data_IF_926524065248
#
_entry.id   IF_926524065248
#
_cell.length_a   1.000
_cell.length_b   1.000
_cell.length_c   1.000
_cell.angle_alpha   90.00
_cell.angle_beta   90.00
_cell.angle_gamma   90.00
#
_symmetry.space_group_name_H-M   'P 1'
#
loop_
_entity.id
_entity.type
_entity.pdbx_description
1 polymer ?
#
# COMPACT_ATOMS: atom_id res chain seq x y z
N UNK A 1 25.31 -13.22 -32.81
CA UNK A 1 24.09 -12.53 -33.17
C UNK A 1 24.45 -10.88 -32.63
N UNK A 2 25.27 -10.13 -34.09
CA UNK A 2 26.08 -8.79 -33.67
C UNK A 2 25.38 -7.31 -32.93
N UNK A 3 26.01 -6.76 -32.39
CA UNK A 3 25.30 -5.34 -31.72
C UNK A 3 25.01 -4.66 -32.60
N UNK A 4 24.96 -4.79 -34.43
CA UNK A 4 24.29 -4.47 -35.15
C UNK A 4 22.61 -4.91 -35.62
N UNK A 5 22.33 -5.78 -34.77
CA UNK A 5 20.95 -6.37 -35.24
C UNK A 5 19.85 -5.90 -34.03
N UNK A 6 20.79 -5.49 -32.61
CA UNK A 6 19.97 -4.96 -31.84
C UNK A 6 19.40 -3.59 -31.90
N UNK A 7 20.31 -2.66 -33.02
CA UNK A 7 20.00 -1.31 -33.60
C UNK A 7 18.95 -1.32 -34.61
N UNK A 8 18.07 -2.12 -35.02
CA UNK A 8 17.02 -1.95 -35.65
C UNK A 8 16.03 -1.43 -34.98
N UNK A 9 15.35 0.47 -35.21
CA UNK A 9 13.87 0.94 -34.57
C UNK A 9 12.85 0.63 -35.55
N UNK A 10 11.75 -0.30 -34.92
CA UNK A 10 10.95 -0.88 -35.89
C UNK A 10 10.00 0.30 -36.26
N UNK A 11 9.49 -0.17 -37.42
CA UNK A 11 8.94 1.22 -38.28
C UNK A 11 7.87 1.61 -37.86
N UNK A 12 7.11 1.48 -36.56
CA UNK A 12 6.12 2.16 -35.72
C UNK A 12 6.62 2.99 -34.66
N UNK A 13 7.59 3.62 -34.51
CA UNK A 13 8.08 4.49 -33.29
C UNK A 13 7.63 5.42 -33.53
N UNK A 14 6.56 5.45 -32.28
CA UNK A 14 5.93 6.87 -31.73
C UNK A 14 7.01 7.53 -31.12
N UNK A 15 6.77 9.15 -32.26
CA UNK A 15 7.76 10.30 -31.48
C UNK A 15 7.83 11.22 -30.36
N UNK A 16 8.57 11.02 -29.35
CA UNK A 16 8.69 10.77 -27.93
C UNK A 16 8.39 12.74 -27.82
N UNK A 17 7.11 13.01 -27.11
CA UNK A 17 6.58 14.20 -27.66
C UNK A 17 7.47 15.33 -26.60
N UNK A 18 8.48 15.18 -25.39
CA UNK A 18 9.54 15.98 -25.07
C UNK A 18 10.58 16.56 -25.77
N UNK A 19 10.48 17.97 -26.44
CA UNK A 19 12.08 18.76 -27.11
C UNK A 19 12.74 18.91 -25.39
N UNK A 20 13.89 18.57 -25.23
CA UNK A 20 14.65 18.87 -24.80
C UNK A 20 15.66 20.11 -25.07
N UNK A 21 15.01 21.59 -24.59
CA UNK A 21 15.34 22.91 -24.97
C UNK A 21 16.37 22.95 -23.87
N UNK A 22 17.48 23.13 -24.04
CA UNK A 22 18.55 23.69 -23.88
C UNK A 22 18.67 25.13 -23.53
N UNK A 23 18.67 25.96 -22.24
CA UNK A 23 18.62 27.38 -22.68
C UNK A 23 18.98 27.93 -21.36
N UNK A 24 20.28 28.53 -21.59
CA UNK A 24 21.53 29.75 -20.80
C UNK A 24 20.21 31.03 -20.54
N UNK A 25 20.49 31.47 -19.23
CA UNK A 25 19.70 32.92 -18.47
C UNK A 25 20.03 34.48 -19.49
N UNK A 26 19.71 35.19 -19.00
CA UNK A 26 18.42 36.02 -18.94
C UNK A 26 18.81 37.30 -19.37
N UNK A 27 17.49 38.30 -19.83
CA UNK A 27 17.37 39.36 -20.24
C UNK A 27 15.80 39.66 -19.86
N UNK A 28 15.34 41.01 -19.05
CA UNK A 28 14.47 41.59 -18.72
C UNK A 28 13.55 41.93 -20.19
N UNK A 29 12.18 41.66 -19.69
CA UNK A 29 11.12 42.35 -19.30
C UNK A 29 9.83 42.48 -19.45
N UNK A 30 8.96 43.31 -18.32
CA UNK A 30 7.24 43.02 -17.84
C UNK A 30 6.82 44.18 -18.87
N UNK A 31 5.71 42.86 -19.39
CA UNK A 31 4.70 43.46 -19.89
C UNK A 31 3.63 42.82 -19.91
N UNK A 32 2.31 43.13 -19.92
CA UNK A 32 1.42 42.79 -18.90
C UNK A 32 0.55 41.58 -20.18
N UNK A 33 -0.61 41.19 -19.71
CA UNK A 33 -0.79 40.24 -20.88
C UNK A 33 -2.79 40.43 -20.71
N UNK A 34 -2.81 40.89 -22.06
CA UNK A 34 -4.58 41.17 -21.90
C UNK A 34 -5.19 39.67 -22.69
N UNK A 35 -6.74 39.62 -22.21
CA UNK A 35 -7.11 38.92 -22.43
C UNK A 35 -7.97 38.76 -24.05
N UNK A 36 -7.69 37.21 -23.93
CA UNK A 36 -9.06 36.24 -24.77
C UNK A 36 -8.54 34.77 -25.20
N UNK A 37 -9.19 34.08 -24.89
CA UNK A 37 -9.94 33.05 -25.33
C UNK A 37 -8.79 31.88 -26.44
N UNK A 38 -8.34 30.90 -26.21
CA UNK A 38 -8.37 29.57 -26.63
C UNK A 38 -7.72 28.96 -26.32
N UNK A 39 -8.42 27.59 -25.23
CA UNK A 39 -7.59 26.33 -25.40
C UNK A 39 -6.07 25.61 -25.74
N UNK A 40 -5.67 25.68 -24.00
CA UNK A 40 -4.82 25.25 -23.51
C UNK A 40 -5.11 24.28 -22.88
N UNK A 41 -5.01 22.79 -23.62
CA UNK A 41 -5.35 21.86 -22.65
C UNK A 41 -4.05 20.78 -22.10
N UNK A 42 -4.67 21.58 -20.16
CA UNK A 42 -3.60 21.57 -19.26
C UNK A 42 -4.69 20.50 -18.43
N UNK A 43 -4.18 19.17 -17.76
CA UNK A 43 -3.89 19.07 -16.79
C UNK A 43 -5.38 18.17 -16.03
N UNK A 44 -5.32 16.84 -15.34
CA UNK A 44 -6.35 16.39 -14.87
C UNK A 44 -6.93 16.96 -13.88
N UNK A 45 -7.73 17.52 -14.38
CA UNK A 45 -9.28 17.57 -13.29
C UNK A 45 -9.37 16.21 -13.36
N UNK A 46 -9.70 15.74 -11.93
CA UNK A 46 -10.63 14.98 -11.67
C UNK A 46 -12.19 14.92 -11.83
N UNK A 47 -12.38 14.15 -13.19
CA UNK A 47 -14.06 14.28 -13.21
C UNK A 47 -14.70 13.97 -12.17
N UNK A 48 -15.09 14.30 -11.63
CA UNK A 48 -16.15 14.21 -10.19
C UNK A 48 -17.58 14.29 -10.38
N UNK A 49 -17.55 14.21 -11.98
CA UNK A 49 -19.08 14.18 -13.08
C UNK A 49 -19.63 13.08 -13.19
N UNK A 50 -19.16 11.61 -12.41
CA UNK A 50 -19.66 10.10 -11.80
C UNK A 50 -20.26 9.93 -10.93
N UNK A 51 -21.12 10.92 -10.75
CA UNK A 51 -22.14 11.48 -9.71
C UNK A 51 -22.73 10.18 -10.03
N UNK A 52 -22.74 8.84 -9.35
CA UNK A 52 -23.02 7.86 -9.02
C UNK A 52 -25.11 8.22 -8.88
N UNK A 53 -25.57 8.17 -10.44
CA UNK A 53 -27.27 8.33 -10.42
C UNK A 53 -28.37 7.67 -9.00
N UNK A 54 -28.97 8.77 -8.72
CA UNK A 54 -29.41 8.86 -7.58
C UNK A 54 -30.90 7.84 -7.70
N UNK A 55 -30.17 6.70 -7.50
CA UNK A 55 -31.77 5.84 -7.43
C UNK A 55 -32.68 6.56 -6.30
N UNK A 56 -33.65 7.00 -6.46
CA UNK A 56 -34.87 7.52 -5.48
C UNK A 56 -35.67 6.23 -5.29
N UNK A 57 -35.80 5.94 -3.78
CA UNK A 57 -36.61 5.14 -4.02
C UNK A 57 -36.23 4.96 -1.94
N UNK A 58 -36.96 5.49 -1.23
CA UNK A 58 -37.36 5.73 0.35
C UNK A 58 -36.95 4.46 0.71
N UNK A 59 -35.40 5.24 1.50
CA UNK A 59 -35.67 4.08 3.17
C UNK A 59 -34.74 5.46 3.98
N UNK A 60 -35.45 5.63 5.26
CA UNK A 60 -34.99 6.49 6.32
C UNK A 60 -34.00 6.29 7.35
N UNK A 61 -33.71 4.89 7.25
CA UNK A 61 -32.84 4.45 8.20
C UNK A 61 -30.76 4.64 7.26
N UNK A 62 -30.94 5.04 6.43
CA UNK A 62 -29.55 5.23 5.84
C UNK A 62 -28.22 6.13 6.53
N UNK A 63 -27.13 5.61 7.17
CA UNK A 63 -26.03 6.05 8.28
C UNK A 63 -25.76 6.94 7.34
N UNK A 64 -25.00 8.37 7.99
CA UNK A 64 -24.03 9.57 7.43
C UNK A 64 -22.79 8.65 7.41
N UNK A 65 -22.42 8.10 6.40
CA UNK A 65 -20.79 7.63 6.39
C UNK A 65 -19.84 8.83 6.86
N UNK A 66 -20.14 10.31 6.51
CA UNK A 66 -19.32 11.30 7.01
C UNK A 66 -18.77 11.06 8.64
N UNK A 67 -20.63 11.02 9.36
CA UNK A 67 -20.28 10.65 10.66
C UNK A 67 -19.65 9.53 11.07
N UNK A 68 -20.25 8.58 10.95
CA UNK A 68 -19.89 7.17 10.73
C UNK A 68 -18.43 6.97 11.05
N UNK A 69 -17.37 7.12 9.63
CA UNK A 69 -15.83 7.23 9.22
C UNK A 69 -15.49 8.26 10.14
N UNK A 70 -16.07 9.83 9.92
CA UNK A 70 -14.89 10.67 11.01
C UNK A 70 -15.18 11.22 12.20
N UNK A 71 -16.42 10.54 12.85
CA UNK A 71 -16.92 11.10 13.78
C UNK A 71 -17.32 12.61 13.97
N UNK A 72 -17.06 13.21 13.02
CA UNK A 72 -18.05 14.60 12.93
C UNK A 72 -18.96 14.86 11.14
N UNK A 73 -20.07 15.24 11.45
CA UNK A 73 -20.46 15.77 10.35
C UNK A 73 -20.80 16.98 10.18
N UNK A 74 -20.30 18.00 8.92
CA UNK A 74 -20.63 19.57 8.71
C UNK A 74 -21.85 19.91 8.75
N UNK A 75 -23.18 19.12 8.93
CA UNK A 75 -23.99 19.55 8.56
C UNK A 75 -24.92 19.26 10.42
N UNK A 76 -24.13 18.37 11.15
CA UNK A 76 -24.57 18.52 12.42
C UNK A 76 -26.05 17.63 12.83
N UNK A 77 -27.12 18.27 13.78
CA UNK A 77 -28.23 17.36 13.59
C UNK A 77 -29.56 17.66 12.69
N UNK A 78 -28.91 18.81 11.95
CA UNK A 78 -29.76 18.54 10.65
C UNK A 78 -29.40 17.45 9.35
N UNK A 79 -28.99 16.68 9.80
CA UNK A 79 -28.10 15.84 8.53
C UNK A 79 -29.67 15.02 8.42
N UNK A 80 -30.15 14.64 7.16
CA UNK A 80 -30.84 14.01 6.89
C UNK A 80 -30.54 12.67 6.90
N UNK A 81 -29.51 11.88 7.30
CA UNK A 81 -29.08 10.73 7.57
C UNK A 81 -28.73 10.44 9.11
N UNK A 82 -28.52 9.45 9.17
CA UNK A 82 -28.87 8.28 10.84
C UNK A 82 -27.19 8.82 11.40
N UNK A 83 -26.81 9.39 12.59
CA UNK A 83 -25.72 10.04 13.19
C UNK A 83 -25.70 8.26 13.93
N UNK A 84 -25.60 7.62 14.28
CA UNK A 84 -25.08 6.59 14.86
C UNK A 84 -24.00 6.53 15.43
N UNK A 85 -23.53 6.26 16.70
CA UNK A 85 -22.61 6.01 17.57
C UNK A 85 -21.91 5.00 17.59
N UNK A 86 -23.07 4.06 17.87
CA UNK A 86 -22.90 2.29 17.66
C UNK A 86 -21.82 1.59 16.43
N UNK A 87 -23.02 2.46 15.22
CA UNK A 87 -22.88 2.22 14.07
C UNK A 87 -20.94 2.61 13.58
N UNK A 88 -20.46 3.75 14.33
CA UNK A 88 -19.64 4.05 14.21
C UNK A 88 -18.25 3.01 15.40
N UNK A 89 -18.83 3.00 16.04
CA UNK A 89 -18.01 1.96 16.91
C UNK A 89 -17.99 1.08 16.39
N UNK A 90 -18.81 0.13 15.47
CA UNK A 90 -18.68 -1.04 14.73
C UNK A 90 -18.06 -0.33 13.56
N UNK A 91 -17.94 0.08 12.92
CA UNK A 91 -16.90 0.91 11.82
C UNK A 91 -15.39 0.92 12.10
N UNK A 92 -15.11 1.41 13.06
CA UNK A 92 -13.72 1.53 13.41
C UNK A 92 -13.34 0.81 14.37
N UNK A 93 -14.52 -0.44 14.58
CA UNK A 93 -13.93 -2.32 15.03
C UNK A 93 -13.71 -2.79 13.80
N UNK A 94 -13.48 -2.60 12.52
CA UNK A 94 -13.68 -2.84 10.94
C UNK A 94 -14.23 -3.76 10.61
N UNK A 95 -15.64 -3.63 10.88
CA UNK A 95 -17.09 -3.98 9.98
C UNK A 95 -17.49 -2.96 8.86
N UNK A 96 -17.48 -3.72 7.76
CA UNK A 96 -18.15 -3.12 6.64
C UNK A 96 -19.67 -2.35 6.82
N UNK A 97 -18.92 -0.87 6.32
CA UNK A 97 -20.13 0.07 6.32
C UNK A 97 -21.46 -0.15 5.48
N UNK A 98 -20.76 -1.00 4.24
CA UNK A 98 -22.07 -1.26 3.36
C UNK A 98 -22.70 -2.53 3.77
N UNK A 99 -21.89 -3.09 5.05
CA UNK A 99 -23.18 -3.99 5.76
C UNK A 99 -23.94 -3.45 7.06
N UNK A 100 -23.21 -2.70 7.60
CA UNK A 100 -23.79 -2.05 8.68
C UNK A 100 -25.10 -0.91 8.37
N UNK A 101 -24.96 -0.44 7.01
CA UNK A 101 -25.77 0.95 6.51
C UNK A 101 -26.72 -0.07 5.40
N UNK A 102 -26.92 -1.35 4.88
CA UNK A 102 -27.11 -2.07 3.86
C UNK A 102 -27.69 -3.50 4.39
N UNK A 103 -27.58 -3.82 5.75
CA UNK A 103 -27.40 -5.42 6.14
C UNK A 103 -26.79 -6.41 4.96
N UNK A 104 -26.93 -5.49 3.49
CA UNK A 104 -25.84 -6.79 2.89
C UNK A 104 -24.69 -6.05 2.11
N UNK A 105 -23.90 -6.91 1.84
CA UNK A 105 -22.11 -6.31 1.59
C UNK A 105 -22.53 -6.64 -0.36
N UNK A 106 -22.55 -5.91 -1.41
CA UNK A 106 -22.19 -6.40 -2.65
C UNK A 106 -20.91 -7.17 -3.40
N UNK A 107 -19.69 -6.64 -2.10
CA UNK A 107 -18.60 -7.27 -2.00
C UNK A 107 -18.81 -8.87 -0.95
N UNK A 108 -19.83 -9.20 -0.80
CA UNK A 108 -19.98 -10.59 -0.55
C UNK A 108 -18.85 -11.27 0.72
N UNK A 109 -19.01 -12.76 0.37
CA UNK A 109 -17.50 -12.80 1.66
C UNK A 109 -16.75 -12.59 0.99
N UNK A 110 -16.32 -11.91 0.20
CA UNK A 110 -14.61 -11.45 -0.61
C UNK A 110 -14.33 -9.58 0.16
N UNK A 111 -15.41 -9.44 0.63
CA UNK A 111 -14.76 -7.92 1.42
C UNK A 111 -13.82 -7.80 2.30
N UNK A 112 -13.18 -7.16 2.02
CA UNK A 112 -11.75 -6.69 3.42
C UNK A 112 -12.43 -6.47 4.47
N UNK A 113 -13.70 -5.91 4.73
CA UNK A 113 -14.30 -5.64 6.17
C UNK A 113 -14.69 -6.72 6.72
N UNK A 114 -15.26 -6.88 8.22
CA UNK A 114 -15.77 -7.79 8.91
C UNK A 114 -17.35 -7.40 8.75
N UNK A 115 -17.85 -8.36 8.82
CA UNK A 115 -19.68 -8.61 8.49
C UNK A 115 -19.79 -9.88 9.60
N UNK A 116 -19.74 -8.89 10.96
CA UNK A 116 -20.63 -9.34 12.46
C UNK A 116 -20.42 -7.94 13.25
N UNK A 117 -21.76 -7.79 13.62
CA UNK A 117 -22.11 -7.24 14.64
C UNK A 117 -22.02 -8.22 16.00
N UNK A 118 -20.96 -7.47 16.56
CA UNK A 118 -21.14 -8.34 18.13
C UNK A 118 -21.79 -7.01 19.02
N UNK A 119 -22.67 -7.41 19.34
CA UNK A 119 -23.90 -7.07 20.31
C UNK A 119 -23.46 -8.04 21.67
N UNK A 120 -22.96 -7.29 23.00
CA UNK A 120 -22.54 -8.62 23.72
C UNK A 120 -23.74 -8.47 24.79
N UNK A 121 -24.41 -9.48 24.72
CA UNK A 121 -25.17 -10.54 25.84
C UNK A 121 -25.26 -11.63 26.22
N UNK A 122 -24.25 -11.92 27.12
CA UNK A 122 -24.57 -13.35 28.01
C UNK A 122 -24.45 -14.55 26.49
N UNK A 123 -23.27 -15.74 27.23
CA UNK A 123 -22.49 -16.95 27.68
C UNK A 123 -23.74 -17.76 27.30
N UNK A 124 -22.97 -18.82 26.62
CA UNK A 124 -23.06 -20.37 26.90
C UNK A 124 -21.99 -21.01 25.38
N UNK A 125 -20.77 -21.31 25.98
CA UNK A 125 -20.06 -22.33 25.21
C UNK A 125 -20.25 -22.42 23.13
N UNK A 126 -19.39 -21.66 22.83
CA UNK A 126 -18.80 -21.92 21.27
C UNK A 126 -17.38 -21.86 21.86
N UNK A 127 -16.67 -22.13 22.43
CA UNK A 127 -15.06 -22.12 21.73
C UNK A 127 -14.84 -22.95 20.59
N UNK A 128 -14.85 -22.20 19.86
CA UNK A 128 -13.91 -23.21 18.82
C UNK A 128 -14.07 -21.53 17.19
N UNK A 129 -13.01 -21.39 16.66
CA UNK A 129 -12.64 -20.50 15.59
C UNK A 129 -12.33 -19.08 15.30
N UNK A 130 -12.04 -18.52 16.16
CA UNK A 130 -11.42 -17.12 16.11
C UNK A 130 -10.29 -17.34 15.20
N UNK A 131 -10.58 -16.70 13.60
CA UNK A 131 -9.28 -16.12 13.00
C UNK A 131 -8.00 -16.91 12.22
N UNK A 132 -8.33 -17.45 11.69
CA UNK A 132 -7.52 -18.29 10.49
C UNK A 132 -7.34 -17.08 8.92
N UNK A 133 -8.44 -17.26 8.82
CA UNK A 133 -8.93 -16.49 7.73
C UNK A 133 -8.59 -15.16 7.74
N UNK A 134 -8.90 -14.37 8.09
CA UNK A 134 -8.51 -13.15 8.66
C UNK A 134 -6.75 -12.45 7.64
N UNK A 135 -6.18 -13.27 8.76
CA UNK A 135 -4.50 -13.80 8.05
C UNK A 135 -4.63 -14.28 6.90
N UNK A 136 -4.63 -14.83 6.20
CA UNK A 136 -4.91 -15.64 4.87
C UNK A 136 -5.56 -14.84 3.94
N UNK A 137 -6.39 -13.69 4.22
CA UNK A 137 -6.56 -12.91 2.72
C UNK A 137 -5.57 -11.74 2.73
N UNK A 138 -5.20 -11.35 3.87
CA UNK A 138 -4.05 -9.91 4.30
C UNK A 138 -2.97 -11.10 3.25
N UNK A 139 -2.39 -12.12 4.20
CA UNK A 139 -1.09 -12.71 3.03
C UNK A 139 -1.49 -12.95 1.53
N UNK A 140 -2.58 -13.35 1.06
CA UNK A 140 -3.19 -13.79 -0.36
C UNK A 140 -2.73 -12.19 -1.41
N UNK A 141 -2.56 -11.22 -0.92
CA UNK A 141 -1.88 -9.93 -1.68
C UNK A 141 -0.94 -9.26 -1.01
N UNK A 142 -0.29 -9.66 -0.15
CA UNK A 142 1.20 -9.19 0.13
C UNK A 142 1.67 -9.56 -0.37
N UNK A 143 2.59 -8.43 -1.21
CA UNK A 143 4.19 -8.70 -2.00
C UNK A 143 5.39 -9.43 -1.92
N UNK A 144 5.23 -9.31 -0.30
CA UNK A 144 6.34 -10.16 0.59
C UNK A 144 6.50 -11.05 1.21
N UNK A 145 4.87 -11.73 1.29
CA UNK A 145 4.43 -13.27 1.23
C UNK A 145 5.09 -14.08 0.66
N UNK A 146 5.55 -14.86 0.91
CA UNK A 146 6.35 -16.51 -0.18
C UNK A 146 5.21 -17.15 -0.48
N UNK A 147 4.16 -16.83 0.07
CA UNK A 147 3.01 -17.73 -0.61
C UNK A 147 1.75 -17.03 -1.49
N UNK A 148 2.21 -15.91 -1.69
CA UNK A 148 1.20 -14.80 -2.29
C UNK A 148 1.52 -15.46 -4.05
N UNK A 149 0.93 -15.45 -4.70
CA UNK A 149 1.03 -15.64 -6.11
C UNK A 149 2.07 -14.50 -7.23
N UNK A 150 2.16 -12.99 -6.34
CA UNK A 150 2.53 -12.22 -6.76
C UNK A 150 4.02 -11.96 -6.82
N UNK A 151 4.63 -12.83 -5.89
CA UNK A 151 5.87 -12.67 -5.26
C UNK A 151 6.75 -13.06 -6.07
N UNK A 152 8.04 -12.19 -6.60
CA UNK A 152 9.09 -12.40 -7.20
C UNK A 152 9.73 -12.98 -6.76
N UNK A 153 9.64 -14.38 -6.51
CA UNK A 153 10.47 -15.46 -6.74
C UNK A 153 12.06 -15.64 -6.95
N UNK A 154 11.79 -15.12 -7.89
CA UNK A 154 13.85 -15.21 -9.08
C UNK A 154 14.39 -14.25 -8.29
N UNK A 155 13.88 -13.13 -7.06
CA UNK A 155 15.00 -11.79 -6.44
C UNK A 155 15.23 -13.23 -5.51
N UNK A 156 14.93 -14.00 -5.11
CA UNK A 156 15.03 -14.59 -3.53
C UNK A 156 16.69 -15.15 -3.27
N UNK A 157 17.57 -14.55 -2.65
CA UNK A 157 18.69 -15.36 -2.42
C UNK A 157 18.99 -16.45 -1.82
N UNK A 158 18.42 -16.75 -0.40
CA UNK A 158 18.59 -17.23 0.50
C UNK A 158 16.89 -17.44 1.80
N UNK A 159 16.71 -18.69 1.87
CA UNK A 159 15.46 -18.64 2.93
C UNK A 159 16.17 -19.45 3.97
N UNK A 160 15.68 -17.98 4.83
CA UNK A 160 16.05 -18.96 6.08
C UNK A 160 15.03 -19.81 7.44
N UNK A 161 14.71 -19.62 8.44
CA UNK A 161 13.40 -20.16 9.11
C UNK A 161 12.38 -19.05 9.36
N UNK A 162 13.07 -18.57 10.22
CA UNK A 162 12.11 -16.62 10.57
C UNK A 162 12.45 -15.71 9.50
N UNK A 163 13.65 -15.84 8.55
CA UNK A 163 13.58 -14.94 7.55
C UNK A 163 13.72 -15.35 6.47
N UNK A 164 13.90 -14.50 4.71
CA UNK A 164 14.39 -14.66 3.57
C UNK A 164 15.43 -12.93 3.58
N UNK A 165 16.16 -13.47 2.52
CA UNK A 165 17.04 -12.44 1.55
C UNK A 165 17.26 -12.24 0.40
N UNK A 166 16.43 -11.27 0.07
CA UNK A 166 16.39 -10.94 -1.45
C UNK A 166 16.93 -9.68 -1.98
N UNK A 167 16.64 -9.46 -3.27
CA UNK A 167 16.96 -8.28 -4.16
C UNK A 167 16.41 -7.38 -4.02
N UNK A 168 16.03 -5.86 -3.83
CA UNK A 168 15.24 -4.97 -3.94
C UNK A 168 14.93 -4.98 -5.17
N UNK A 169 13.68 -4.89 -5.87
CA UNK A 169 13.22 -4.48 -7.35
C UNK A 169 13.49 -3.03 -7.57
N UNK A 170 14.85 -2.98 -8.77
CA UNK A 170 14.82 -1.46 -8.77
C UNK A 170 16.03 -0.57 -7.49
N UNK A 171 16.72 -1.14 -7.11
CA UNK A 171 17.76 -0.75 -6.45
C UNK A 171 18.48 0.78 -6.85
N UNK A 172 18.46 0.74 -5.48
CA UNK A 172 19.35 2.51 -5.34
C UNK A 172 20.60 2.46 -5.79
N UNK A 173 21.42 1.65 -5.11
CA UNK A 173 22.70 0.57 -4.84
C UNK A 173 23.22 -0.58 -5.79
N UNK A 174 23.59 -0.75 -6.25
CA UNK A 174 24.09 -2.41 -7.30
C UNK A 174 23.69 -3.63 -6.69
N UNK A 175 24.02 -3.61 -5.07
CA UNK A 175 23.77 -4.65 -4.56
C UNK A 175 23.09 -4.12 -3.23
N UNK A 176 21.86 -3.40 -3.31
CA UNK A 176 20.99 -3.51 -2.45
C UNK A 176 20.04 -4.10 -2.19
N UNK A 177 19.80 -5.49 -0.67
CA UNK A 177 19.50 -6.21 -0.56
C UNK A 177 18.23 -5.92 1.03
N UNK A 178 17.10 -7.04 0.82
CA UNK A 178 16.57 -6.93 1.47
C UNK A 178 16.28 -8.25 2.14
N UNK A 179 16.45 -7.80 3.72
CA UNK A 179 15.99 -8.70 4.68
C UNK A 179 14.67 -8.81 5.34
N UNK A 180 13.88 -10.16 4.90
CA UNK A 180 12.41 -9.48 4.82
C UNK A 180 12.00 -10.98 5.77
N UNK A 181 10.92 -10.88 7.05
CA UNK A 181 11.00 -11.84 7.88
C UNK A 181 9.55 -12.53 6.89
N UNK A 182 9.84 -14.13 6.82
CA UNK A 182 8.58 -15.01 6.86
C UNK A 182 7.14 -14.97 6.91
N UNK A 183 6.88 -14.65 8.50
CA UNK A 183 6.15 -14.15 8.85
C UNK A 183 5.27 -13.02 8.44
N UNK A 184 3.98 -12.54 8.26
CA UNK A 184 3.14 -11.18 8.21
C UNK A 184 3.17 -10.73 8.94
N UNK A 185 4.36 -9.69 9.45
CA UNK A 185 4.14 -8.80 10.67
C UNK A 185 4.40 -7.32 9.64
N UNK A 186 3.40 -6.36 10.42
CA UNK A 186 4.20 -4.69 10.51
C UNK A 186 5.05 -4.26 10.33
N UNK A 187 5.86 -4.90 11.36
CA UNK A 187 7.33 -4.07 11.91
C UNK A 187 7.99 -5.55 12.55
N UNK A 188 9.16 -5.30 12.38
CA UNK A 188 10.54 -6.31 13.09
C UNK A 188 10.11 -6.56 14.68
N UNK A 189 9.67 -5.30 15.34
CA UNK A 189 9.71 -4.94 16.68
C UNK A 189 8.95 -5.59 17.69
N UNK A 190 7.34 -6.31 16.56
CA UNK A 190 6.46 -6.90 16.96
C UNK A 190 7.09 -8.72 16.61
N UNK A 191 7.60 -8.91 16.03
CA UNK A 191 8.13 -10.78 16.30
C UNK A 191 8.32 -10.98 17.24
N UNK A 192 8.30 -12.70 17.54
CA UNK A 192 9.26 -13.26 18.68
C UNK A 192 10.48 -13.12 18.62
N UNK A 193 11.42 -12.70 20.08
CA UNK A 193 12.72 -12.62 20.44
C UNK A 193 13.67 -14.27 19.85
N UNK A 194 12.77 -15.13 19.24
CA UNK A 194 13.76 -16.56 19.14
C UNK A 194 14.17 -15.63 17.35
N UNK A 195 13.58 -14.65 16.56
CA UNK A 195 13.62 -14.65 15.38
C UNK A 195 14.82 -13.72 15.01
N UNK A 196 15.55 -12.48 16.57
CA UNK A 196 16.30 -12.16 16.65
C UNK A 196 17.52 -12.71 16.56
N UNK A 197 17.90 -13.53 16.56
CA UNK A 197 19.11 -14.53 16.54
C UNK A 197 19.13 -14.98 15.04
N UNK A 198 19.02 -15.47 14.44
CA UNK A 198 18.87 -15.37 12.84
C UNK A 198 18.59 -13.93 12.06
N UNK A 199 17.99 -13.33 12.53
CA UNK A 199 18.15 -11.54 12.12
C UNK A 199 20.08 -11.13 12.19
N UNK A 200 19.93 -11.50 13.74
CA UNK A 200 21.74 -11.20 13.53
C UNK A 200 22.80 -11.57 12.73
N UNK A 201 22.25 -13.68 12.55
CA UNK A 201 23.29 -14.13 12.08
C UNK A 201 23.30 -13.93 10.41
N UNK A 202 21.94 -12.97 9.66
CA UNK A 202 22.22 -12.25 8.26
C UNK A 202 22.48 -11.53 8.39
N UNK A 203 22.74 -10.37 9.35
CA UNK A 203 23.48 -8.88 9.55
C UNK A 203 25.23 -9.21 9.16
N UNK A 204 25.43 -10.07 10.10
CA UNK A 204 26.55 -10.75 10.23
C UNK A 204 27.03 -11.29 8.94
N UNK A 205 26.63 -12.27 8.28
CA UNK A 205 27.04 -12.43 6.61
C UNK A 205 27.20 -11.36 5.95
N UNK A 206 25.87 -10.35 5.84
CA UNK A 206 25.78 -9.60 5.19
C UNK A 206 26.87 -8.66 5.05
N UNK A 207 27.28 -8.13 6.20
CA UNK A 207 28.42 -6.92 6.92
C UNK A 207 30.21 -8.00 6.31
N UNK A 208 30.02 -9.53 6.61
CA UNK A 208 31.45 -10.08 6.13
C UNK A 208 31.17 -10.12 4.63
N UNK A 209 30.10 -10.29 3.89
CA UNK A 209 30.53 -10.48 2.19
C UNK A 209 30.42 -8.94 1.50
N UNK A 210 30.08 -7.93 2.18
CA UNK A 210 30.20 -6.31 1.77
C UNK A 210 31.76 -5.72 2.12
N UNK A 211 32.46 -6.53 3.28
CA UNK A 211 33.49 -6.03 3.89
C UNK A 211 35.10 -6.75 3.14
N UNK A 212 34.41 -7.70 2.63
CA UNK A 212 35.17 -8.50 1.39
C UNK A 212 35.42 -8.01 -0.21
N UNK A 213 33.98 -6.78 -0.16
CA UNK A 213 34.25 -6.15 -1.59
C UNK A 213 35.28 -4.80 -1.00
N UNK A 214 35.74 -4.42 0.25
CA UNK A 214 36.13 -3.11 0.80
C UNK A 214 34.82 -2.45 1.06
N UNK A 215 33.12 -2.37 1.06
CA UNK A 215 32.30 -1.76 1.42
C UNK A 215 31.96 -1.81 2.57
N UNK A 216 31.25 -0.77 3.59
CA UNK A 216 30.27 -0.86 4.57
C UNK A 216 28.87 -1.16 3.98
N UNK A 217 28.07 -1.23 5.37
CA UNK A 217 26.97 -1.53 5.00
C UNK A 217 26.03 -1.02 6.24
N UNK A 218 24.84 -0.01 5.75
CA UNK A 218 23.78 -0.12 6.61
C UNK A 218 22.52 -0.41 6.31
N UNK A 219 21.58 -1.26 7.74
CA UNK A 219 20.23 -1.75 7.67
C UNK A 219 19.48 -0.71 8.49
N UNK A 220 18.38 -0.75 7.92
CA UNK A 220 17.84 0.26 8.25
C UNK A 220 15.96 -0.58 7.80
N UNK A 221 14.92 0.38 8.60
CA UNK A 221 13.35 -0.10 8.67
C UNK A 221 12.35 1.06 8.52
N UNK A 222 11.73 0.95 7.61
CA UNK A 222 11.01 1.98 7.55
C UNK A 222 9.25 1.43 8.19
N UNK A 223 9.13 2.19 9.51
CA UNK A 223 7.78 1.16 10.59
C UNK A 223 7.01 2.47 9.92
N UNK A 224 5.73 2.24 8.87
CA UNK A 224 4.68 2.88 8.56
C UNK A 224 3.33 2.32 10.01
N UNK A 225 2.52 3.36 10.15
CA UNK A 225 0.85 3.04 10.52
C UNK A 225 -0.20 2.18 9.53
N UNK A 226 0.73 2.39 7.99
CA UNK A 226 -0.31 1.35 6.98
C UNK A 226 0.68 0.25 6.58
N UNK A 227 1.97 -0.09 7.31
CA UNK A 227 2.85 -1.35 6.76
C UNK A 227 2.26 -2.40 6.99
N UNK A 228 2.47 -3.14 5.79
CA UNK A 228 1.53 -4.35 5.32
C UNK A 228 2.65 -5.37 5.84
N UNK A 229 4.01 -5.30 5.64
CA UNK A 229 4.86 -6.58 5.72
C UNK A 229 6.39 -5.51 6.16
N UNK A 230 6.95 -6.08 7.25
CA UNK A 230 8.01 -5.73 7.39
C UNK A 230 9.26 -5.97 6.67
N UNK A 231 10.35 -4.90 6.49
CA UNK A 231 11.58 -5.57 5.76
C UNK A 231 12.11 -3.88 6.01
N UNK A 232 13.65 -5.10 6.26
CA UNK A 232 14.69 -4.04 6.55
C UNK A 232 15.81 -4.13 5.03
N UNK A 233 15.96 -3.03 4.90
CA UNK A 233 16.72 -2.75 3.93
C UNK A 233 18.40 -2.46 4.38
N UNK A 234 18.70 -3.05 3.28
CA UNK A 234 20.50 -3.34 3.43
C UNK A 234 21.28 -2.59 2.15
N UNK A 235 21.69 -1.54 2.42
CA UNK A 235 22.56 -0.57 1.38
C UNK A 235 24.19 -0.79 1.97
N UNK A 236 25.00 -0.93 0.88
CA UNK A 236 26.25 -0.71 0.79
C UNK A 236 26.56 1.33 1.22
N UNK A 237 27.98 1.87 1.31
CA UNK A 237 28.36 2.38 1.81
C UNK A 237 30.04 2.67 2.05
N UNK A 238 30.46 3.13 0.57
CA UNK A 238 31.59 3.45 0.16
C UNK A 238 32.41 4.84 1.21
N UNK A 239 33.16 4.60 1.71
CA UNK A 239 33.75 5.27 2.64
C UNK A 239 34.93 6.10 1.64
#
# INVERSE_FOLDING_TARGET
>A
MSSAEISMKPPNTTLFPYKIIEETAPTNQATKRPSDSISDTQYWRYDVSQKRQKHGAGDGDKLCFKFVSSGSCPRGNKCNFLHDTEAREQYMRGVCFDFINKGKCERGPDCNFKHSLQDEDEGFASRRSGSENAKSSRSKRCWFCLSSPDVESHLIISIGESYYCALAKGPLVEDQVLVIPVEHSANTLSLPPECEIELDRFQKSLKMYFRTQGKEVVFFEWIFKRGTHANIQVKEICF
#
